data_IF_212428445868
#
_entry.id   IF_212428445868
#
_cell.length_a   1.000
_cell.length_b   1.000
_cell.length_c   1.000
_cell.angle_alpha   90.00
_cell.angle_beta   90.00
_cell.angle_gamma   90.00
#
_symmetry.space_group_name_H-M   'P 1'
#
loop_
_entity.id
_entity.type
_entity.pdbx_description
1 polymer ?
#
# COMPACT_ATOMS: atom_id res chain seq x y z
N UNK A 1 -3.38 -8.63 -15.39
CA UNK A 1 -4.65 -9.15 -15.92
C UNK A 1 -5.17 -10.42 -14.63
N UNK A 2 -4.85 -10.68 -13.19
CA UNK A 2 -5.27 -10.99 -12.35
C UNK A 2 -6.92 -10.49 -12.00
N UNK A 3 -6.71 -8.98 -12.24
CA UNK A 3 -7.45 -7.41 -12.04
C UNK A 3 -8.87 -7.79 -12.97
N UNK A 4 -8.52 -8.46 -14.36
CA UNK A 4 -9.70 -8.26 -15.77
C UNK A 4 -10.28 -9.68 -15.46
N UNK A 5 -9.66 -10.61 -14.81
CA UNK A 5 -10.69 -12.38 -15.16
C UNK A 5 -11.78 -11.56 -13.71
N UNK A 6 -11.69 -11.12 -12.65
CA UNK A 6 -12.62 -10.88 -11.31
C UNK A 6 -13.91 -9.96 -11.88
N UNK A 7 -13.68 -9.20 -12.98
CA UNK A 7 -15.02 -8.28 -13.44
C UNK A 7 -15.76 -9.30 -14.78
N UNK A 8 -15.60 -10.32 -14.58
CA UNK A 8 -16.67 -11.71 -15.17
C UNK A 8 -17.51 -11.87 -14.18
N UNK A 9 -16.97 -12.12 -13.07
CA UNK A 9 -17.79 -13.13 -11.41
C UNK A 9 -18.65 -12.51 -11.16
N UNK A 10 -19.46 -13.73 -10.63
CA UNK A 10 -20.14 -12.54 -9.86
C UNK A 10 -20.24 -11.57 -8.52
N UNK A 11 -20.44 -10.64 -7.86
CA UNK A 11 -20.25 -9.97 -6.71
C UNK A 11 -19.75 -10.43 -5.81
N UNK A 12 -19.90 -12.14 -5.43
CA UNK A 12 -19.68 -13.42 -4.98
C UNK A 12 -18.34 -13.61 -4.74
N UNK A 13 -17.81 -13.92 -6.04
CA UNK A 13 -16.31 -14.08 -6.46
C UNK A 13 -15.36 -13.04 -6.31
N UNK A 14 -15.56 -11.50 -6.53
CA UNK A 14 -15.21 -10.78 -6.21
C UNK A 14 -14.98 -10.00 -4.80
N UNK A 15 -14.83 -10.53 -3.15
CA UNK A 15 -14.73 -10.72 -2.45
C UNK A 15 -13.15 -10.83 -2.48
N UNK A 16 -12.32 -10.16 -1.54
CA UNK A 16 -11.02 -10.55 -1.00
C UNK A 16 -10.72 -11.86 -0.57
N UNK A 17 -12.08 -12.64 -0.23
CA UNK A 17 -11.86 -13.92 0.14
C UNK A 17 -12.10 -14.91 -0.56
N UNK A 18 -12.23 -14.39 -1.76
CA UNK A 18 -12.37 -15.62 -2.60
C UNK A 18 -11.16 -16.31 -2.63
N UNK A 19 -11.62 -17.82 -3.00
CA UNK A 19 -10.47 -18.60 -2.64
C UNK A 19 -9.04 -18.36 -3.86
N UNK A 20 -9.24 -17.87 -4.95
CA UNK A 20 -7.90 -17.20 -6.02
C UNK A 20 -7.05 -16.03 -5.16
N UNK A 21 -8.13 -15.27 -4.30
CA UNK A 21 -7.38 -13.68 -4.17
C UNK A 21 -6.74 -14.65 -3.17
N UNK A 22 -7.07 -15.60 -2.27
CA UNK A 22 -6.29 -16.07 -0.89
C UNK A 22 -5.09 -16.70 -1.46
N UNK A 23 -5.05 -17.42 -2.44
CA UNK A 23 -3.71 -18.52 -3.13
C UNK A 23 -2.64 -17.46 -3.93
N UNK A 24 -3.41 -15.97 -4.46
CA UNK A 24 -2.92 -15.04 -5.13
C UNK A 24 -1.75 -14.51 -3.81
N UNK A 25 -2.58 -14.00 -2.62
CA UNK A 25 -1.64 -13.70 -0.96
C UNK A 25 -0.74 -14.68 -0.28
N UNK A 26 -1.22 -15.39 -0.47
CA UNK A 26 0.14 -16.56 0.22
C UNK A 26 1.00 -16.82 -0.74
N UNK A 27 1.11 -17.35 -1.92
CA UNK A 27 1.67 -17.18 -2.72
C UNK A 27 2.80 -16.10 -3.53
N UNK A 28 2.13 -14.98 -3.09
CA UNK A 28 3.16 -13.61 -3.27
C UNK A 28 3.81 -13.56 -1.44
N UNK A 29 2.94 -13.82 -0.54
CA UNK A 29 3.80 -13.60 0.55
C UNK A 29 5.12 -14.98 1.15
N UNK A 30 4.84 -16.27 0.13
CA UNK A 30 6.10 -17.12 0.46
C UNK A 30 7.08 -16.33 -0.71
N UNK A 31 6.83 -15.71 -1.58
CA UNK A 31 7.87 -14.75 -2.05
C UNK A 31 8.37 -13.81 -2.17
N UNK A 32 8.21 -13.45 -0.42
CA UNK A 32 8.64 -12.18 0.39
C UNK A 32 9.01 -12.74 1.03
N UNK A 33 9.18 -14.12 1.65
CA UNK A 33 10.24 -14.48 2.03
C UNK A 33 9.08 -14.48 3.91
N UNK A 34 7.56 -14.39 3.94
CA UNK A 34 7.15 -14.17 4.40
C UNK A 34 6.43 -15.75 5.21
N UNK A 35 5.66 -15.52 6.66
CA UNK A 35 5.14 -16.05 7.86
C UNK A 35 3.78 -16.23 7.07
N UNK A 36 3.36 -17.42 6.32
CA UNK A 36 1.69 -17.69 6.12
C UNK A 36 0.93 -17.78 7.49
N UNK A 37 0.13 -17.28 7.78
CA UNK A 37 -0.76 -17.17 8.96
C UNK A 37 -1.38 -18.16 8.62
N UNK A 38 -2.21 -19.30 9.43
CA UNK A 38 -3.13 -19.94 9.16
C UNK A 38 -4.82 -19.89 9.82
N UNK A 39 -4.54 -18.47 10.49
CA UNK A 39 -5.78 -18.20 10.64
C UNK A 39 -5.62 -16.70 10.63
N UNK A 40 -6.53 -16.00 9.77
CA UNK A 40 -6.28 -14.82 9.32
C UNK A 40 -8.41 -13.95 9.29
N UNK A 41 -8.16 -12.61 9.64
CA UNK A 41 -9.65 -12.49 10.13
C UNK A 41 -9.88 -10.89 9.10
N UNK A 42 -10.97 -11.03 8.78
CA UNK A 42 -11.76 -9.46 7.92
C UNK A 42 -12.34 -8.83 8.34
N UNK A 43 -12.05 -7.83 8.89
CA UNK A 43 -12.57 -6.46 9.69
C UNK A 43 -13.41 -5.57 8.44
N UNK A 44 -13.96 -4.58 8.86
CA UNK A 44 -14.80 -3.50 8.50
C UNK A 44 -13.61 -2.36 8.80
N UNK A 45 -13.07 -1.83 8.05
CA UNK A 45 -12.25 -0.28 7.88
C UNK A 45 -13.31 0.77 7.56
N UNK A 46 -13.97 1.32 8.55
CA UNK A 46 -15.00 2.48 8.57
C UNK A 46 -14.28 3.80 7.86
N UNK A 47 -14.89 4.33 6.70
CA UNK A 47 -14.76 5.91 6.64
C UNK A 47 -15.63 5.75 5.30
N UNK A 48 -15.93 7.18 5.49
CA UNK A 48 -16.93 7.59 4.20
C UNK A 48 -16.42 8.62 3.31
N UNK A 49 -16.55 7.86 1.77
CA UNK A 49 -15.81 8.71 0.68
C UNK A 49 -17.21 8.39 -0.33
N UNK A 50 -17.44 9.10 -1.32
CA UNK A 50 -18.44 8.93 -2.54
C UNK A 50 -18.27 7.60 -3.75
N UNK A 51 -16.90 7.66 -3.21
CA UNK A 51 -16.45 6.40 -4.06
C UNK A 51 -16.25 5.27 -3.32
N UNK A 52 -16.74 4.80 -2.34
CA UNK A 52 -17.10 4.25 -1.23
C UNK A 52 -18.19 3.96 -0.61
N UNK A 53 -19.06 3.13 -1.46
CA UNK A 53 -20.41 3.81 -1.49
C UNK A 53 -21.35 2.90 0.16
N UNK A 54 -20.07 1.78 0.50
CA UNK A 54 -21.01 1.21 1.30
C UNK A 54 -20.47 1.60 2.39
N UNK A 55 -19.76 2.09 2.65
CA UNK A 55 -19.17 3.36 3.85
C UNK A 55 -18.33 2.50 4.86
N UNK A 56 -17.71 1.17 4.25
CA UNK A 56 -16.86 0.49 4.46
C UNK A 56 -15.88 -0.22 3.67
N UNK A 57 -14.65 -0.51 4.32
CA UNK A 57 -13.86 -1.47 3.30
C UNK A 57 -13.57 -3.09 3.99
N UNK A 58 -13.90 -3.97 3.39
CA UNK A 58 -13.28 -4.94 3.88
C UNK A 58 -11.52 -4.99 3.78
N UNK A 59 -11.25 -5.65 5.32
CA UNK A 59 -10.11 -5.65 5.22
C UNK A 59 -9.06 -6.38 5.77
N UNK A 60 -7.96 -6.49 6.61
CA UNK A 60 -7.17 -7.41 7.59
C UNK A 60 -6.61 -6.60 8.44
N UNK A 61 -6.92 -6.34 9.79
CA UNK A 61 -6.02 -5.14 10.38
C UNK A 61 -5.15 -6.14 11.21
N UNK A 62 -5.88 -6.92 12.38
CA UNK A 62 -4.69 -7.13 13.15
C UNK A 62 -4.10 -9.01 12.91
N UNK A 63 -5.18 -9.43 12.35
CA UNK A 63 -5.00 -10.95 12.22
C UNK A 63 -4.70 -11.00 10.22
N UNK A 64 -3.50 -10.46 9.82
CA UNK A 64 -3.23 -10.55 7.83
C UNK A 64 -3.32 -11.63 7.83
N UNK A 65 -3.41 -12.33 6.06
CA UNK A 65 -3.02 -13.49 5.88
C UNK A 65 -1.88 -14.00 6.33
N UNK A 66 -0.81 -12.59 6.05
CA UNK A 66 0.89 -12.97 5.44
C UNK A 66 1.28 -11.69 6.49
N UNK A 67 2.44 -12.35 7.55
CA UNK A 67 2.81 -11.46 8.68
C UNK A 67 4.23 -11.59 7.70
N UNK A 68 5.36 -10.92 9.20
CA UNK A 68 6.73 -10.76 8.72
C UNK A 68 7.26 -11.36 7.57
N UNK A 69 7.87 -10.57 6.45
CA UNK A 69 8.94 -11.19 6.02
C UNK A 69 10.03 -10.34 5.25
N UNK A 70 10.86 -10.46 4.61
CA UNK A 70 11.98 -9.91 4.32
C UNK A 70 12.26 -9.78 2.73
N UNK A 71 12.96 -8.51 1.98
CA UNK A 71 13.74 -8.88 0.64
C UNK A 71 14.87 -8.46 0.68
N UNK A 72 15.43 -9.30 -0.01
CA UNK A 72 16.97 -8.85 -0.37
C UNK A 72 17.49 -7.80 -1.21
N UNK A 73 17.66 -6.71 -1.05
CA UNK A 73 18.08 -5.83 -2.48
C UNK A 73 19.86 -6.11 -2.97
N UNK A 74 19.50 -5.85 -3.93
CA UNK A 74 21.02 -5.74 -4.63
C UNK A 74 21.67 -4.55 -4.74
N UNK A 75 22.33 -4.17 -4.51
CA UNK A 75 22.87 -2.57 -4.40
C UNK A 75 24.45 -2.35 -4.53
N UNK A 76 25.07 -1.29 -5.07
CA UNK A 76 26.26 -1.13 -5.67
C UNK A 76 27.23 -0.74 -4.00
N UNK A 77 26.58 -1.01 -3.02
CA UNK A 77 27.50 -0.86 -1.60
C UNK A 77 27.07 -2.50 -1.07
N UNK A 78 26.52 -3.35 -1.49
CA UNK A 78 26.13 -4.90 -1.10
C UNK A 78 25.32 -5.23 -0.86
N UNK A 79 24.43 -6.23 -0.52
CA UNK A 79 22.90 -6.59 -0.53
C UNK A 79 22.59 -5.91 0.99
N UNK A 80 21.62 -5.30 1.11
CA UNK A 80 20.74 -4.96 1.81
C UNK A 80 19.41 -5.49 2.33
N UNK A 81 19.33 -5.83 3.74
CA UNK A 81 17.58 -6.75 3.81
C UNK A 81 16.25 -5.46 4.56
N UNK A 82 15.30 -5.72 3.75
CA UNK A 82 14.19 -4.64 4.11
C UNK A 82 13.16 -5.62 4.26
N UNK A 83 12.60 -5.34 5.80
CA UNK A 83 11.58 -6.25 5.94
C UNK A 83 9.97 -5.66 5.69
N UNK A 84 9.48 -7.08 5.74
CA UNK A 84 7.97 -6.40 5.20
C UNK A 84 7.06 -6.65 6.62
N UNK A 85 6.43 -5.67 7.22
CA UNK A 85 5.42 -6.23 8.04
C UNK A 85 4.42 -6.93 8.02
N UNK A 86 3.83 -6.93 6.94
CA UNK A 86 2.87 -7.59 6.54
C UNK A 86 2.34 -7.50 5.37
N UNK A 87 1.26 -8.78 4.89
CA UNK A 87 0.45 -8.42 3.30
C UNK A 87 -0.86 -8.75 3.38
N UNK A 88 -1.59 -7.95 3.56
CA UNK A 88 -3.20 -8.05 3.83
C UNK A 88 -3.90 -8.18 2.54
N UNK A 89 -4.80 -8.89 2.79
CA UNK A 89 -6.32 -8.43 1.18
C UNK A 89 -7.44 -7.69 1.82
N UNK A 90 -7.64 -6.77 1.06
CA UNK A 90 -8.97 -5.78 1.30
C UNK A 90 -9.63 -5.61 -0.39
N UNK A 91 -10.62 -4.82 -0.09
CA UNK A 91 -11.97 -4.40 -1.64
C UNK A 91 -10.85 -3.23 -1.79
N UNK A 92 -11.10 -2.88 -3.09
CA UNK A 92 -10.69 -1.16 -3.94
C UNK A 92 -11.88 -0.45 -3.77
N UNK A 93 -11.07 0.40 -3.35
CA UNK A 93 -12.37 1.33 -3.35
C UNK A 93 -12.57 2.16 -5.01
N UNK A 94 -13.46 2.60 -5.05
CA UNK A 94 -13.63 3.67 -6.31
C UNK A 94 -12.76 4.35 -6.43
N UNK A 95 -13.00 5.63 -7.61
CA UNK A 95 -12.20 6.38 -7.92
C UNK A 95 -12.83 8.02 -7.99
N UNK A 96 -12.65 9.26 -7.18
CA UNK A 96 -12.95 10.22 -7.09
C UNK A 96 -12.21 10.66 -8.30
N UNK A 97 -13.16 11.55 -9.23
CA UNK A 97 -12.36 12.49 -10.64
C UNK A 97 -12.55 13.79 -9.92
N UNK A 98 -11.86 15.01 -9.95
CA UNK A 98 -11.81 16.20 -10.12
C UNK A 98 -11.82 16.54 -10.74
N UNK A 99 -11.17 16.74 -12.17
CA UNK A 99 -10.20 17.54 -13.12
C UNK A 99 -11.31 17.37 -13.80
N UNK A 100 -11.73 16.50 -14.42
CA UNK A 100 -12.28 16.44 -15.42
C UNK A 100 -13.89 17.78 -15.80
N UNK A 101 -14.17 17.97 -14.41
CA UNK A 101 -15.32 18.87 -14.55
C UNK A 101 -15.45 19.95 -13.07
N UNK A 102 -15.83 21.60 -13.22
CA UNK A 102 -14.91 22.24 -12.12
C UNK A 102 -15.98 22.21 -11.53
N UNK A 103 -17.47 21.93 -11.71
CA UNK A 103 -18.46 21.75 -10.49
C UNK A 103 -18.80 20.95 -9.91
N UNK A 104 -18.82 19.45 -10.07
CA UNK A 104 -18.89 18.57 -10.16
C UNK A 104 -17.63 17.25 -9.94
N UNK A 105 -17.66 16.64 -8.67
CA UNK A 105 -16.48 15.52 -8.51
C UNK A 105 -17.60 14.25 -9.67
N UNK A 106 -16.63 13.33 -10.12
CA UNK A 106 -17.24 11.98 -11.21
C UNK A 106 -16.95 11.15 -10.18
N UNK A 107 -17.26 9.86 -9.85
CA UNK A 107 -17.26 8.77 -9.49
C UNK A 107 -17.10 7.61 -10.02
N UNK A 108 -16.07 7.31 -10.10
CA UNK A 108 -15.76 5.66 -11.11
C UNK A 108 -15.82 4.59 -10.27
N UNK A 109 -16.61 3.92 -9.83
CA UNK A 109 -17.05 2.58 -9.59
C UNK A 109 -16.70 0.90 -10.14
N UNK A 110 -15.57 1.17 -11.03
CA UNK A 110 -15.20 0.15 -12.04
C UNK A 110 -14.34 -0.90 -11.21
N UNK A 111 -13.51 -0.15 -10.31
CA UNK A 111 -12.75 -1.11 -9.35
C UNK A 111 -13.36 -1.15 -7.88
N UNK A 112 -14.19 -0.54 -7.71
CA UNK A 112 -15.00 -0.75 -6.35
C UNK A 112 -14.85 -2.71 -5.89
N UNK A 113 -14.77 -2.65 -4.49
CA UNK A 113 -15.09 -4.30 -4.74
C UNK A 113 -13.73 -5.05 -5.21
N UNK A 114 -13.23 -4.74 -5.59
CA UNK A 114 -11.88 -5.62 -6.21
C UNK A 114 -11.12 -5.77 -5.57
N UNK A 115 -10.78 -7.30 -5.45
CA UNK A 115 -9.82 -7.72 -4.08
C UNK A 115 -7.98 -7.01 -4.60
N UNK A 116 -7.46 -6.32 -3.49
CA UNK A 116 -6.61 -5.58 -3.41
C UNK A 116 -5.82 -6.09 -2.54
N UNK A 117 -3.84 -6.48 -2.87
CA UNK A 117 -3.04 -6.96 -1.93
C UNK A 117 -2.75 -5.59 -1.47
N UNK A 118 -2.11 -5.37 -0.17
CA UNK A 118 -1.58 -4.50 0.38
C UNK A 118 -0.01 -4.91 0.74
N UNK A 119 0.99 -4.64 0.66
CA UNK A 119 2.26 -5.04 1.52
C UNK A 119 2.74 -3.72 1.92
N UNK A 120 2.99 -4.10 3.56
CA UNK A 120 3.45 -3.24 4.36
C UNK A 120 5.15 -3.23 4.45
N UNK A 121 5.99 -2.72 4.30
CA UNK A 121 7.07 -2.61 4.45
C UNK A 121 7.78 -2.16 5.95
N UNK A 122 8.90 -2.58 6.46
CA UNK A 122 9.16 -1.70 7.84
C UNK A 122 10.12 -0.32 6.96
N UNK A 123 10.07 0.24 8.05
CA UNK A 123 10.65 1.80 7.88
C UNK A 123 12.48 1.29 7.79
N UNK A 124 12.91 0.47 6.94
CA UNK A 124 14.15 0.18 6.58
C UNK A 124 14.88 1.12 5.74
N UNK A 125 14.32 1.42 4.56
CA UNK A 125 14.83 2.51 3.29
C UNK A 125 15.50 3.50 3.97
N UNK A 126 16.18 4.06 3.23
CA UNK A 126 17.71 5.46 3.71
C UNK A 126 18.09 5.54 2.98
N UNK A 127 17.60 5.54 1.39
CA UNK A 127 18.44 6.47 0.49
C UNK A 127 17.42 5.79 -0.93
N UNK A 128 17.74 6.81 -2.07
CA UNK A 128 16.24 6.95 -2.94
C UNK A 128 16.80 5.61 -4.26
N UNK A 129 18.25 5.14 -4.49
CA UNK A 129 18.95 4.03 -4.96
C UNK A 129 18.47 2.56 -3.92
N UNK A 130 17.95 2.46 -2.65
CA UNK A 130 17.09 1.75 -2.26
C UNK A 130 16.07 1.51 -2.31
N UNK A 131 14.73 2.47 -2.31
CA UNK A 131 13.64 3.14 -3.07
C UNK A 131 13.86 2.13 -4.38
N UNK A 132 14.64 2.75 -5.28
CA UNK A 132 14.37 2.07 -6.43
C UNK A 132 14.92 0.74 -6.47
N UNK A 133 15.89 0.00 -6.04
CA UNK A 133 15.95 -1.44 -6.15
C UNK A 133 14.53 -2.15 -5.36
N UNK A 134 13.75 -1.77 -4.04
CA UNK A 134 13.21 -2.41 -3.66
C UNK A 134 12.02 -2.33 -4.22
N UNK A 135 11.23 -1.24 -4.77
CA UNK A 135 10.21 -1.22 -5.95
C UNK A 135 10.62 -1.96 -7.18
N UNK A 136 11.77 -2.28 -7.82
CA UNK A 136 11.50 -2.88 -8.83
C UNK A 136 12.04 -4.45 -8.53
N UNK A 137 12.89 -4.62 -7.47
CA UNK A 137 12.77 -6.25 -6.93
C UNK A 137 11.30 -6.88 -6.32
N UNK A 138 10.41 -5.80 -5.73
CA UNK A 138 8.73 -6.30 -5.78
C UNK A 138 8.33 -6.49 -7.14
N UNK A 139 8.08 -5.40 -7.64
CA UNK A 139 7.40 -5.65 -9.02
C UNK A 139 8.01 -7.08 -9.98
N UNK A 140 9.57 -7.52 -9.47
CA UNK A 140 9.89 -8.50 -10.33
C UNK A 140 9.44 -9.97 -9.66
N UNK A 141 9.20 -10.03 -8.39
CA UNK A 141 8.87 -11.02 -7.45
C UNK A 141 7.53 -10.91 -7.97
N UNK A 142 6.54 -9.91 -7.77
CA UNK A 142 5.18 -10.34 -8.30
C UNK A 142 4.93 -10.59 -9.88
N UNK A 143 5.65 -10.46 -10.45
CA UNK A 143 5.57 -10.48 -12.04
C UNK A 143 5.78 -12.01 -12.07
N UNK A 144 7.27 -12.32 -11.95
CA UNK A 144 7.49 -13.83 -11.76
C UNK A 144 6.79 -14.88 -10.98
N UNK A 145 5.96 -14.53 -10.07
CA UNK A 145 4.98 -15.55 -9.50
C UNK A 145 3.48 -15.50 -10.11
N UNK A 146 3.36 -14.30 -11.23
CA UNK A 146 1.94 -14.28 -11.65
C UNK A 146 1.13 -13.51 -10.54
N UNK A 147 1.31 -12.98 -9.39
CA UNK A 147 0.72 -12.64 -8.95
C UNK A 147 -0.34 -11.02 -9.60
N UNK A 148 0.67 -10.67 -9.74
CA UNK A 148 0.81 -9.00 -10.37
C UNK A 148 1.55 -8.94 -12.05
N UNK A 149 0.55 -8.07 -12.95
CA UNK A 149 1.75 -7.47 -14.20
C UNK A 149 2.46 -6.64 -13.44
N UNK A 150 2.81 -5.68 -12.51
CA UNK A 150 3.28 -4.72 -12.15
C UNK A 150 3.07 -3.55 -12.42
N UNK A 151 2.36 -3.17 -13.75
CA UNK A 151 2.20 -2.05 -14.29
C UNK A 151 1.41 -0.86 -13.26
N UNK A 152 2.50 0.13 -12.99
CA UNK A 152 2.13 1.10 -12.54
C UNK A 152 1.65 2.33 -13.15
N UNK A 153 1.23 2.69 -14.35
CA UNK A 153 0.70 3.49 -15.22
C UNK A 153 -0.94 2.94 -15.12
N UNK A 154 -1.16 1.41 -15.44
CA UNK A 154 -2.64 1.55 -15.47
C UNK A 154 -3.40 1.29 -13.99
N UNK A 155 -2.31 1.17 -13.12
CA UNK A 155 -2.59 1.58 -11.73
C UNK A 155 -3.00 -0.13 -11.15
N UNK A 156 -2.31 -0.91 -11.85
CA UNK A 156 -2.06 -2.36 -10.99
C UNK A 156 -1.00 -2.28 -9.87
N UNK A 157 0.23 -1.50 -9.91
CA UNK A 157 0.59 -1.70 -8.67
C UNK A 157 0.67 -0.10 -8.24
N UNK A 158 0.06 -0.15 -7.49
CA UNK A 158 0.37 1.38 -6.49
C UNK A 158 1.23 1.42 -5.40
N UNK A 159 2.01 2.47 -5.47
CA UNK A 159 2.58 3.01 -4.26
C UNK A 159 2.26 3.75 -3.57
N UNK A 160 2.29 3.90 -2.25
CA UNK A 160 2.27 5.61 -0.98
C UNK A 160 3.81 5.43 -0.26
N UNK A 161 4.03 6.34 -0.16
CA UNK A 161 5.28 6.26 0.20
C UNK A 161 4.72 7.51 1.51
N UNK A 162 5.79 7.06 2.99
CA UNK A 162 5.57 7.68 4.35
C UNK A 162 7.30 8.30 3.97
N UNK A 163 7.95 9.15 4.75
CA UNK A 163 8.97 9.83 4.52
C UNK A 163 9.28 10.27 6.22
N UNK A 164 10.08 10.35 6.57
CA UNK A 164 10.50 11.15 7.48
C UNK A 164 11.75 11.29 7.70
N UNK A 165 12.30 12.28 8.64
CA UNK A 165 13.77 12.83 8.71
C UNK A 165 14.73 12.91 10.38
N UNK A 166 15.24 12.66 10.29
CA UNK A 166 15.81 12.67 11.68
C UNK A 166 17.47 13.44 11.94
N UNK A 167 17.29 13.96 12.92
CA UNK A 167 19.06 14.22 13.00
C UNK A 167 19.69 12.97 13.58
N UNK A 168 21.42 13.27 12.57
CA UNK A 168 22.62 12.47 12.53
C UNK A 168 22.59 11.79 14.26
N UNK A 169 22.48 10.49 15.04
CA UNK A 169 22.62 9.84 16.14
C UNK A 169 21.12 9.80 16.62
N UNK A 170 20.29 10.69 16.57
CA UNK A 170 18.60 10.89 17.27
C UNK A 170 18.56 9.18 16.90
N UNK A 171 17.92 8.24 18.16
CA UNK A 171 17.13 7.24 18.11
C UNK A 171 15.65 7.33 17.96
N UNK A 172 14.76 7.35 17.40
CA UNK A 172 13.40 7.34 17.27
C UNK A 172 13.50 8.12 15.72
N UNK A 173 12.50 7.79 15.09
CA UNK A 173 11.68 7.76 13.81
C UNK A 173 11.58 9.89 13.73
N UNK A 174 11.35 10.37 13.08
CA UNK A 174 10.97 11.51 13.15
C UNK A 174 9.28 11.69 12.83
N UNK A 175 8.59 12.74 12.95
CA UNK A 175 7.35 13.02 12.07
C UNK A 175 6.75 12.28 10.58
N UNK A 176 6.45 11.18 10.66
CA UNK A 176 6.16 11.17 8.97
C UNK A 176 4.75 11.66 8.22
N UNK A 177 5.57 12.09 6.90
CA UNK A 177 4.36 12.58 6.05
C UNK A 177 4.00 11.47 5.12
N UNK A 178 2.65 10.81 4.55
CA UNK A 178 2.47 9.95 3.90
C UNK A 178 2.58 11.12 2.02
N UNK A 179 2.96 10.62 0.87
CA UNK A 179 3.26 11.11 -0.34
C UNK A 179 2.08 9.89 -0.92
N UNK A 180 1.23 11.01 -1.65
CA UNK A 180 0.37 10.07 -2.50
C UNK A 180 0.27 10.30 -3.94
N UNK A 181 0.06 10.27 -5.37
CA UNK A 181 0.18 10.68 -6.13
C UNK A 181 1.29 10.30 -7.17
N UNK A 182 2.07 9.45 -6.79
CA UNK A 182 3.35 8.62 -7.04
C UNK A 182 3.49 7.03 -7.95
N UNK A 183 2.63 7.60 -9.05
CA UNK A 183 2.66 6.56 -10.08
C UNK A 183 3.56 5.75 -11.20
N UNK A 184 4.75 6.52 -10.62
CA UNK A 184 5.88 5.78 -11.34
C UNK A 184 7.14 6.05 -10.35
N UNK A 185 7.98 4.96 -10.61
CA UNK A 185 9.50 4.94 -9.73
C UNK A 185 10.30 6.01 -9.57
N UNK A 186 9.91 7.20 -10.47
CA UNK A 186 10.72 8.59 -11.18
C UNK A 186 10.09 9.44 -10.11
N UNK A 187 8.78 9.20 -10.35
CA UNK A 187 8.02 10.21 -9.32
C UNK A 187 7.83 9.82 -7.91
N UNK A 188 8.52 8.57 -7.64
CA UNK A 188 8.49 8.28 -6.18
C UNK A 188 9.64 8.67 -5.68
N UNK A 189 10.77 8.61 -6.14
CA UNK A 189 11.83 8.95 -6.24
C UNK A 189 12.08 10.97 -6.14
N UNK A 190 11.39 11.21 -6.61
CA UNK A 190 11.65 12.83 -6.98
C UNK A 190 10.62 13.60 -5.71
N UNK A 191 9.79 12.57 -5.21
CA UNK A 191 8.23 13.39 -4.03
C UNK A 191 9.37 12.83 -2.80
N UNK A 192 10.46 11.85 -2.31
CA UNK A 192 10.96 11.59 -1.51
C UNK A 192 11.99 12.35 -1.34
N UNK A 193 12.57 13.07 -2.51
CA UNK A 193 13.66 13.94 -1.96
C UNK A 193 13.27 15.15 -1.84
N UNK A 194 12.15 15.76 -2.48
CA UNK A 194 11.49 16.87 -2.44
C UNK A 194 10.92 16.69 -0.52
N UNK A 195 10.99 16.28 -0.50
CA UNK A 195 9.90 15.94 0.74
C UNK A 195 10.95 15.49 1.98
N UNK A 196 11.70 15.19 1.69
CA UNK A 196 13.00 14.90 2.60
C UNK A 196 13.87 16.36 2.89
N UNK A 197 13.74 16.73 2.02
CA UNK A 197 14.35 18.46 1.91
C UNK A 197 13.72 19.04 2.50
N UNK A 198 12.63 19.38 2.08
CA UNK A 198 11.58 20.30 2.87
C UNK A 198 11.33 20.05 4.73
N UNK A 199 11.74 18.77 4.89
CA UNK A 199 11.08 18.60 6.18
C UNK A 199 12.76 18.73 6.94
N UNK A 200 13.89 18.66 6.20
CA UNK A 200 15.04 19.27 6.58
C UNK A 200 15.20 20.59 6.94
N UNK A 201 14.42 21.28 5.78
CA UNK A 201 14.42 22.74 6.25
C UNK A 201 13.75 23.46 7.40
N UNK A 202 11.98 22.35 7.20
CA UNK A 202 11.51 23.03 8.61
C UNK A 202 12.22 22.93 9.68
N UNK A 203 13.12 22.04 10.25
CA UNK A 203 13.73 21.48 11.24
C UNK A 203 14.63 22.33 11.30
N UNK A 204 15.81 22.86 10.45
CA UNK A 204 16.72 23.40 10.65
C UNK A 204 16.40 24.97 10.75
N UNK A 205 15.03 25.37 10.77
CA UNK A 205 14.34 26.57 10.98
C UNK A 205 13.62 26.82 12.23
N UNK A 206 13.20 25.79 12.82
CA UNK A 206 13.37 25.58 14.25
C UNK A 206 11.97 25.57 14.26
N UNK A 207 11.08 24.91 13.29
CA UNK A 207 9.94 24.62 12.89
C UNK A 207 9.54 23.01 13.44
N UNK A 208 8.45 22.26 12.94
CA UNK A 208 7.92 20.89 13.79
C UNK A 208 7.32 21.10 12.18
N UNK A 209 7.01 19.39 12.36
CA UNK A 209 6.58 18.63 10.95
C UNK A 209 5.25 18.14 11.53
N UNK A 210 4.38 18.73 10.76
CA UNK A 210 2.98 17.84 11.30
C UNK A 210 3.12 16.63 10.55
N UNK A 211 2.24 15.64 11.31
CA UNK A 211 1.46 14.61 9.78
C UNK A 211 0.59 13.90 9.56
N UNK A 212 0.93 14.34 8.03
CA UNK A 212 -0.44 14.99 7.08
C UNK A 212 -0.06 13.80 6.43
N UNK A 213 -1.25 13.92 5.26
CA UNK A 213 -0.90 13.78 4.11
C UNK A 213 -0.71 14.59 3.23
N UNK A 214 0.03 14.52 1.83
CA UNK A 214 0.53 15.28 0.99
C UNK A 214 0.69 14.51 -0.43
N UNK A 215 0.33 15.38 -1.45
CA UNK A 215 0.25 15.39 -2.72
C UNK A 215 1.22 15.68 -3.22
N UNK A 216 1.63 14.69 -4.42
CA UNK A 216 3.08 15.55 -5.25
C UNK A 216 2.48 15.85 -6.48
N UNK A 217 2.77 17.11 -7.01
CA UNK A 217 2.19 18.11 -7.95
C UNK A 217 3.70 17.50 -9.00
N UNK A 218 3.52 17.07 -9.84
CA UNK A 218 4.72 16.22 -11.24
C UNK A 218 4.81 17.61 -11.56
N UNK A 219 3.91 18.60 -11.98
CA UNK A 219 4.30 19.73 -12.82
C UNK A 219 5.10 20.92 -12.26
N UNK A 220 5.09 21.21 -11.09
CA UNK A 220 5.51 21.58 -9.79
C UNK A 220 7.17 20.87 -9.44
N UNK A 221 6.79 19.67 -9.15
CA UNK A 221 7.92 18.74 -8.66
C UNK A 221 7.66 19.26 -7.09
N UNK A 222 6.98 19.58 -6.44
CA UNK A 222 6.42 19.80 -5.00
C UNK A 222 5.24 18.89 -4.18
N UNK A 223 5.40 18.46 -2.92
CA UNK A 223 4.61 18.30 -2.39
C UNK A 223 3.56 19.30 -1.91
N UNK A 224 2.45 19.27 -1.79
CA UNK A 224 1.50 19.78 -0.84
C UNK A 224 0.28 19.15 0.17
N UNK A 225 0.41 19.92 1.00
CA UNK A 225 -1.07 19.07 2.26
C UNK A 225 -2.25 18.87 1.32
N UNK A 226 -2.76 18.02 1.75
CA UNK A 226 -3.90 17.61 0.91
C UNK A 226 -4.86 17.79 2.05
N UNK A 227 -5.12 18.20 3.91
CA UNK A 227 -6.09 18.10 4.37
C UNK A 227 -4.65 19.01 5.17
N UNK A 228 -5.71 19.37 6.69
CA UNK A 228 -5.25 19.98 8.06
C UNK A 228 -5.35 18.94 8.83
N UNK A 229 -4.78 18.82 10.29
CA UNK A 229 -4.72 17.67 11.03
C UNK A 229 -5.77 17.34 12.01
N UNK A 230 -6.93 17.33 10.89
CA UNK A 230 -8.21 17.05 11.78
C UNK A 230 -8.85 15.89 11.01
N UNK A 231 -8.41 14.85 10.42
CA UNK A 231 -8.64 13.65 10.43
C UNK A 231 -7.61 12.40 10.46
N UNK A 232 -7.02 12.32 11.78
CA UNK A 232 -6.62 10.81 12.00
C UNK A 232 -8.06 10.31 12.28
N UNK A 233 -8.49 9.76 10.93
CA UNK A 233 -9.54 8.66 11.03
C UNK A 233 -9.36 7.45 11.92
N UNK A 234 -10.14 7.49 12.91
CA UNK A 234 -10.34 6.29 13.61
C UNK A 234 -11.25 5.35 13.00
N UNK A 235 -10.85 4.52 12.72
CA UNK A 235 -11.34 3.46 11.73
C UNK A 235 -12.34 2.59 12.29
N UNK A 236 -12.26 2.53 13.06
CA UNK A 236 -13.28 1.26 14.42
C UNK A 236 -13.18 -0.06 13.54
N UNK A 237 -12.08 -0.31 13.48
CA UNK A 237 -11.84 -1.75 13.09
C UNK A 237 -12.98 -2.38 13.80
N UNK A 238 -13.79 -3.44 13.31
CA UNK A 238 -14.33 -4.58 13.87
C UNK A 238 -14.05 -5.88 12.59
N UNK A 239 -14.14 -7.06 13.10
CA UNK A 239 -14.10 -8.75 12.39
C UNK A 239 -15.61 -8.02 11.95
N UNK A 240 -15.89 -8.37 10.51
CA UNK A 240 -16.70 -8.50 9.58
C UNK A 240 -17.92 -9.51 10.01
N UNK A 241 -19.34 -9.26 10.37
CA UNK A 241 -19.97 -10.09 11.10
C UNK A 241 -20.62 -10.89 9.95
N UNK A 242 -20.62 -11.13 8.63
CA UNK A 242 -20.59 -11.48 7.57
C UNK A 242 -19.64 -12.66 7.27
N UNK A 243 -18.58 -12.28 7.61
CA UNK A 243 -17.50 -13.40 7.35
C UNK A 243 -16.76 -14.13 7.89
N UNK A 244 -16.67 -15.50 7.92
CA UNK A 244 -16.30 -16.25 9.11
C UNK A 244 -14.02 -16.17 8.91
N UNK A 245 -13.89 -16.67 10.17
CA UNK A 245 -12.69 -16.33 10.01
C UNK A 245 -12.39 -17.32 9.10
N UNK A 246 -10.98 -16.88 8.01
CA UNK A 246 -10.06 -18.01 7.20
C UNK A 246 -9.57 -18.35 7.77
N UNK A 247 -9.55 -20.01 7.72
CA UNK A 247 -8.25 -21.23 8.55
C UNK A 247 -7.59 -21.48 7.02
N UNK A 248 -6.51 -22.07 7.07
CA UNK A 248 -6.31 -22.93 6.05
C UNK A 248 -5.58 -23.93 6.46
N UNK A 249 -5.95 -25.17 6.69
CA UNK A 249 -5.52 -26.45 7.07
C UNK A 249 -4.61 -26.98 6.76
N UNK A 250 -3.84 -26.69 5.46
CA UNK A 250 -2.11 -26.73 5.41
C UNK A 250 -2.29 -26.33 3.96
N UNK A 251 -0.86 -25.72 4.31
CA UNK A 251 -0.22 -24.93 2.90
C UNK A 251 0.59 -25.90 2.36
N UNK A 252 0.28 -26.50 1.41
CA UNK A 252 0.69 -27.40 0.66
C UNK A 252 2.20 -26.63 -0.15
N UNK A 253 3.37 -27.50 0.39
CA UNK A 253 3.93 -26.80 -0.21
C UNK A 253 4.31 -26.79 -1.84
N UNK A 254 3.88 -25.65 -2.62
CA UNK A 254 3.60 -25.96 -4.10
C UNK A 254 4.95 -25.57 -4.17
N UNK A 255 5.32 -26.78 -5.40
CA UNK A 255 6.46 -26.74 -5.88
C UNK A 255 6.68 -25.89 -7.16
N UNK A 256 7.59 -24.72 -6.69
CA UNK A 256 7.78 -23.63 -7.77
C UNK A 256 9.16 -24.37 -8.76
#
# INVERSE_FOLDING_TARGET
TATTEIYTLSLHDALPIYEFCIKQAVKTGIGLNAKINKKSIFDRKNYFYADLPQGYQISQYKNPIVGEGSIVLDLTTGEKIVGIERLHLEQDAGKSIHDMDPQNTLVDLNRSGIALMEIVSKPDLRSLEEVNAYIKKLRSIMRYLGTCDGNMQEGSLRADVNVSVRKKGQKGFGTRCEIKNVNSIKFMQMAIDYEANRQVDVIEEGGTIDQETRLFDIKKNETRSMRSKEDAHDYRYFPDPDLLPLELSEIGRAHV
#
